data_IF_477606423698
#
_entry.id   IF_477606423698
#
_cell.length_a   1.000
_cell.length_b   1.000
_cell.length_c   1.000
_cell.angle_alpha   90.00
_cell.angle_beta   90.00
_cell.angle_gamma   90.00
#
_symmetry.space_group_name_H-M   'P 1'
#
loop_
_entity.id
_entity.type
_entity.pdbx_description
1 polymer ?
#
# COMPACT_ATOMS: atom_id res chain seq x y z
N UNK A 1 -14.28 42.97 -30.89
CA UNK A 1 -12.84 42.83 -31.04
C UNK A 1 -12.24 41.71 -30.28
N UNK A 2 -12.83 40.68 -30.41
CA UNK A 2 -12.54 39.34 -30.05
C UNK A 2 -10.80 38.59 -30.47
N UNK A 3 -9.98 38.85 -29.19
CA UNK A 3 -8.50 38.27 -29.69
C UNK A 3 -8.51 37.06 -29.06
N UNK A 4 -8.28 36.06 -30.27
CA UNK A 4 -8.55 34.59 -30.01
C UNK A 4 -6.99 34.44 -29.34
N UNK A 5 -6.91 34.12 -27.95
CA UNK A 5 -5.60 33.55 -27.84
C UNK A 5 -5.23 32.06 -28.80
N UNK A 6 -4.29 32.15 -29.43
CA UNK A 6 -4.03 31.09 -30.05
C UNK A 6 -2.32 30.92 -29.04
N UNK A 7 -2.57 30.08 -28.00
CA UNK A 7 -1.57 29.48 -27.69
C UNK A 7 -1.53 28.08 -27.98
N UNK A 8 -0.76 28.05 -29.48
CA UNK A 8 -0.47 27.22 -30.10
C UNK A 8 1.01 26.83 -29.84
N UNK A 9 0.74 25.45 -28.86
CA UNK A 9 1.74 24.65 -28.05
C UNK A 9 2.41 24.12 -29.18
N UNK A 10 3.85 24.42 -29.34
CA UNK A 10 4.35 24.01 -30.68
C UNK A 10 4.27 22.41 -31.00
N UNK A 11 4.57 21.67 -31.76
CA UNK A 11 4.11 20.21 -31.81
C UNK A 11 5.55 19.46 -31.06
N UNK A 12 6.34 19.98 -30.87
CA UNK A 12 7.54 19.47 -30.25
C UNK A 12 7.50 19.46 -28.33
N UNK A 13 6.98 20.30 -27.62
CA UNK A 13 5.77 20.65 -26.54
C UNK A 13 5.09 19.42 -26.44
N UNK A 14 3.96 19.20 -27.34
CA UNK A 14 3.11 18.47 -26.75
C UNK A 14 3.67 16.63 -27.00
N UNK A 15 4.70 16.74 -28.01
CA UNK A 15 5.70 15.25 -27.84
C UNK A 15 6.41 15.02 -26.67
N UNK A 16 7.19 15.94 -26.20
CA UNK A 16 7.33 16.02 -24.74
C UNK A 16 6.62 15.71 -23.98
N UNK A 17 5.61 16.53 -23.78
CA UNK A 17 4.47 16.57 -22.40
C UNK A 17 3.60 14.82 -22.50
N UNK A 18 3.88 14.16 -24.22
CA UNK A 18 3.23 12.93 -24.26
C UNK A 18 4.59 11.64 -23.76
N UNK A 19 5.80 12.25 -24.17
CA UNK A 19 6.70 11.14 -23.43
C UNK A 19 6.84 11.38 -21.51
N UNK A 20 6.82 12.76 -21.14
CA UNK A 20 6.51 12.60 -19.57
C UNK A 20 5.64 11.44 -19.59
N UNK A 21 4.70 11.99 -19.45
CA UNK A 21 3.07 11.35 -19.35
C UNK A 21 3.61 9.48 -19.76
N UNK A 22 3.99 9.20 -20.45
CA UNK A 22 4.55 7.62 -20.93
C UNK A 22 5.46 7.86 -19.46
N UNK A 23 6.92 7.93 -19.20
CA UNK A 23 7.94 7.69 -18.59
C UNK A 23 7.17 7.59 -16.80
N UNK A 24 6.34 8.50 -16.49
CA UNK A 24 5.00 8.56 -15.36
C UNK A 24 4.71 7.57 -15.12
N UNK A 25 3.91 6.54 -16.32
CA UNK A 25 3.39 5.47 -16.41
C UNK A 25 3.91 4.18 -16.17
N UNK A 26 5.32 4.32 -17.19
CA UNK A 26 5.98 2.99 -16.84
C UNK A 26 6.55 3.04 -15.48
N UNK A 27 6.94 4.28 -14.69
CA UNK A 27 7.19 4.32 -13.42
C UNK A 27 6.26 3.62 -12.37
N UNK A 28 5.29 4.06 -12.86
CA UNK A 28 3.61 3.44 -11.61
C UNK A 28 3.71 1.89 -11.92
N UNK A 29 4.18 1.40 -13.09
CA UNK A 29 3.80 0.19 -13.71
C UNK A 29 5.02 -0.89 -12.80
N UNK A 30 6.32 -0.19 -13.21
CA UNK A 30 7.33 -0.80 -11.97
C UNK A 30 6.73 -0.89 -10.43
N UNK A 31 6.60 0.05 -9.82
CA UNK A 31 6.04 0.09 -8.55
C UNK A 31 5.35 -0.72 -8.54
N UNK A 32 4.08 -0.87 -9.19
CA UNK A 32 2.78 -1.92 -8.81
C UNK A 32 3.38 -3.32 -8.79
N UNK A 33 4.10 -3.80 -9.97
CA UNK A 33 4.60 -4.83 -9.96
C UNK A 33 5.32 -5.08 -8.85
N UNK A 34 6.32 -4.37 -8.40
CA UNK A 34 6.99 -4.77 -6.92
C UNK A 34 6.00 -4.88 -5.73
N UNK A 35 5.35 -3.86 -5.77
CA UNK A 35 4.36 -3.90 -4.69
C UNK A 35 3.47 -5.06 -4.74
N UNK A 36 3.02 -5.78 -5.92
CA UNK A 36 2.03 -7.35 -6.06
C UNK A 36 3.38 -8.53 -5.43
N UNK A 37 4.84 -7.84 -5.95
CA UNK A 37 5.66 -9.17 -5.86
C UNK A 37 5.78 -8.87 -4.20
N UNK A 38 5.89 -7.91 -3.45
CA UNK A 38 6.20 -8.10 -1.80
C UNK A 38 4.66 -8.52 -1.06
N UNK A 39 3.44 -8.39 -1.40
CA UNK A 39 2.60 -9.53 -1.16
C UNK A 39 2.70 -10.73 -0.67
N UNK A 40 2.49 -11.48 -2.33
CA UNK A 40 3.11 -12.46 -2.62
C UNK A 40 4.14 -13.20 -1.38
N UNK A 41 5.14 -12.45 -1.61
CA UNK A 41 6.62 -12.96 -0.76
C UNK A 41 5.84 -13.00 0.82
N UNK A 42 5.72 -12.01 1.03
CA UNK A 42 4.62 -11.90 2.59
C UNK A 42 3.83 -13.11 2.72
N UNK A 43 3.02 -13.05 1.62
CA UNK A 43 2.03 -14.41 1.89
C UNK A 43 2.44 -15.61 1.86
N UNK A 44 3.66 -16.05 1.13
CA UNK A 44 4.65 -17.07 1.30
C UNK A 44 5.42 -17.13 2.31
N UNK A 45 5.94 -16.24 3.19
CA UNK A 45 6.76 -16.01 4.40
C UNK A 45 5.68 -16.34 5.41
N UNK A 46 4.28 -16.12 5.24
CA UNK A 46 3.50 -16.16 6.42
C UNK A 46 3.10 -18.67 6.28
N UNK A 47 2.96 -18.65 5.16
CA UNK A 47 3.25 -20.20 5.00
C UNK A 47 4.21 -20.51 5.65
N UNK A 48 5.32 -20.30 5.62
CA UNK A 48 6.76 -21.07 5.49
C UNK A 48 6.67 -21.00 6.93
N UNK A 49 6.42 -19.52 8.09
CA UNK A 49 6.37 -19.26 9.40
C UNK A 49 5.51 -20.65 10.03
N UNK A 50 3.99 -20.64 8.97
CA UNK A 50 2.95 -21.84 10.15
C UNK A 50 3.71 -23.20 9.83
N UNK A 51 4.31 -22.88 8.64
CA UNK A 51 4.86 -24.84 8.58
C UNK A 51 6.07 -24.81 9.59
N UNK A 52 7.31 -23.95 10.21
CA UNK A 52 8.01 -23.68 10.72
C UNK A 52 7.82 -24.05 12.49
N UNK A 53 6.40 -23.41 12.68
CA UNK A 53 6.01 -23.36 13.75
C UNK A 53 4.82 -24.84 13.92
N UNK A 54 4.94 -25.38 12.89
CA UNK A 54 4.06 -26.56 13.34
C UNK A 54 5.20 -28.11 13.30
N UNK A 55 6.34 -27.59 12.72
CA UNK A 55 7.71 -28.62 12.79
C UNK A 55 8.01 -28.24 14.26
N UNK A 56 8.33 -27.45 14.98
CA UNK A 56 8.79 -27.16 15.94
C UNK A 56 7.82 -27.78 16.85
N UNK A 57 6.55 -27.55 16.73
CA UNK A 57 5.33 -28.08 17.74
C UNK A 57 5.58 -29.64 17.61
N UNK A 58 5.45 -30.23 16.44
CA UNK A 58 5.56 -32.03 16.25
C UNK A 58 7.73 -32.33 16.84
N UNK A 59 8.32 -31.84 16.82
CA UNK A 59 9.47 -32.34 17.23
C UNK A 59 9.41 -32.04 19.26
N UNK A 60 8.37 -31.32 19.58
CA UNK A 60 8.46 -30.94 21.02
C UNK A 60 7.03 -32.09 21.66
N UNK A 61 5.92 -32.46 20.61
CA UNK A 61 5.52 -33.42 20.86
C UNK A 61 6.34 -34.93 20.90
N UNK A 62 7.45 -34.80 20.33
CA UNK A 62 8.20 -36.25 20.32
C UNK A 62 9.25 -36.06 21.46
N UNK A 63 9.70 -35.02 22.04
CA UNK A 63 10.46 -34.79 23.15
C UNK A 63 11.60 -34.46 22.52
N UNK A 64 11.74 -34.46 21.18
CA UNK A 64 13.45 -34.18 20.77
C UNK A 64 13.71 -32.61 20.77
N UNK A 65 15.38 -32.85 21.05
CA UNK A 65 15.54 -31.40 20.89
C UNK A 65 15.54 -30.54 19.30
N UNK A 66 14.78 -29.08 19.20
CA UNK A 66 14.31 -28.77 18.25
C UNK A 66 16.07 -27.77 17.77
N UNK A 67 15.89 -28.26 16.29
CA UNK A 67 17.34 -27.46 15.61
C UNK A 67 17.06 -26.11 15.96
N UNK A 68 18.99 -25.40 15.51
CA UNK A 68 18.57 -23.63 16.19
C UNK A 68 18.13 -23.10 14.95
N UNK A 69 18.01 -23.90 13.51
CA UNK A 69 18.00 -23.26 12.37
C UNK A 69 16.25 -22.79 12.41
N UNK A 70 15.60 -23.74 13.04
CA UNK A 70 14.08 -23.65 13.47
C UNK A 70 13.95 -22.81 14.61
N UNK A 71 14.39 -21.86 15.51
CA UNK A 71 14.37 -21.35 16.51
C UNK A 71 14.54 -20.02 15.63
N UNK A 72 14.84 -19.38 14.77
CA UNK A 72 14.48 -18.36 14.04
C UNK A 72 13.64 -18.31 13.18
N UNK A 73 12.61 -17.41 13.86
CA UNK A 73 11.39 -16.81 13.15
C UNK A 73 11.44 -16.35 11.82
N UNK A 74 10.63 -16.79 10.76
CA UNK A 74 10.84 -15.83 8.92
C UNK A 74 10.40 -14.52 9.46
N UNK A 75 11.14 -14.30 8.56
CA UNK A 75 10.17 -12.47 9.03
C UNK A 75 9.89 -12.42 7.41
N UNK A 76 8.32 -11.41 7.92
CA UNK A 76 7.70 -11.12 6.35
C UNK A 76 8.13 -9.93 5.74
N UNK A 77 8.80 -10.11 4.82
CA UNK A 77 8.84 -8.94 3.55
C UNK A 77 7.82 -7.42 3.31
N UNK A 78 6.45 -8.19 3.42
CA UNK A 78 5.79 -6.87 3.51
C UNK A 78 5.69 -6.50 4.41
N UNK A 79 5.74 -6.70 5.42
CA UNK A 79 5.80 -5.91 7.12
C UNK A 79 6.96 -5.28 7.38
N UNK A 80 8.42 -6.21 7.20
CA UNK A 80 9.27 -5.98 7.46
C UNK A 80 10.65 -6.21 6.15
N UNK A 81 10.68 -5.02 5.64
CA UNK A 81 11.30 -5.31 4.43
C UNK A 81 12.70 -5.02 4.68
N UNK A 82 13.78 -5.69 3.76
CA UNK A 82 14.92 -5.97 3.84
C UNK A 82 15.78 -4.28 3.29
N UNK A 83 16.88 -4.66 3.56
CA UNK A 83 17.13 -3.01 2.65
C UNK A 83 17.08 -3.57 1.00
N UNK A 84 17.62 -5.17 0.34
CA UNK A 84 17.49 -5.80 -0.99
C UNK A 84 15.63 -5.72 -1.32
N UNK A 85 15.27 -5.65 -0.05
CA UNK A 85 13.64 -5.78 -1.01
C UNK A 85 13.20 -4.07 -1.25
N UNK A 86 14.04 -2.81 -0.25
CA UNK A 86 13.49 -1.62 -0.41
C UNK A 86 14.43 -1.06 -1.67
N UNK A 87 15.56 -1.57 -1.95
CA UNK A 87 16.09 -1.13 -3.14
C UNK A 87 15.45 -1.93 -4.59
N UNK A 88 14.79 -3.07 -4.30
CA UNK A 88 13.68 -3.42 -5.64
C UNK A 88 12.39 -2.47 -5.47
N UNK A 89 12.27 -1.70 -5.01
CA UNK A 89 11.16 -0.78 -4.70
C UNK A 89 11.20 0.42 -5.66
N UNK A 90 12.74 0.55 -6.22
CA UNK A 90 13.33 1.71 -6.99
C UNK A 90 12.95 1.69 -8.02
N UNK A 91 12.22 2.45 -8.98
CA UNK A 91 11.91 2.16 -10.45
C UNK A 91 13.15 2.41 -10.85
N UNK A 92 13.10 1.76 -12.17
CA UNK A 92 14.39 1.67 -12.74
C UNK A 92 15.47 3.08 -13.24
N UNK A 93 16.62 3.25 -12.88
CA UNK A 93 17.51 4.09 -12.86
C UNK A 93 17.51 5.29 -14.55
N UNK A 94 17.38 4.08 -15.31
CA UNK A 94 16.93 4.19 -16.60
C UNK A 94 15.58 5.66 -16.90
N UNK A 95 14.33 5.09 -16.14
CA UNK A 95 13.52 5.57 -16.24
C UNK A 95 13.51 7.12 -15.58
N UNK A 96 14.23 7.01 -14.54
CA UNK A 96 14.13 8.21 -13.70
C UNK A 96 15.25 9.39 -14.40
N UNK A 97 16.34 9.03 -14.84
CA UNK A 97 16.62 9.98 -15.67
C UNK A 97 16.71 10.08 -16.67
N UNK A 98 15.38 9.83 -17.78
CA UNK A 98 14.97 9.60 -19.08
C UNK A 98 13.63 11.31 -18.35
N UNK A 99 13.39 11.02 -17.46
CA UNK A 99 12.04 11.66 -16.82
C UNK A 99 12.71 12.67 -16.45
N UNK A 100 13.79 13.17 -15.95
CA UNK A 100 14.60 14.26 -15.57
C UNK A 100 14.62 15.25 -16.74
N UNK A 101 15.71 14.42 -18.08
CA UNK A 101 15.92 15.27 -19.09
C UNK A 101 14.81 15.67 -19.79
N UNK A 102 13.29 15.10 -20.18
CA UNK A 102 12.61 15.60 -20.52
C UNK A 102 12.16 16.70 -19.61
N UNK A 103 12.38 16.70 -18.29
CA UNK A 103 11.75 18.24 -17.08
C UNK A 103 12.24 19.20 -17.48
N UNK A 104 13.53 18.92 -17.21
CA UNK A 104 14.83 20.53 -17.74
C UNK A 104 14.29 20.98 -18.93
N UNK A 105 14.26 20.25 -19.65
CA UNK A 105 13.30 21.32 -21.50
C UNK A 105 12.47 21.56 -21.19
N UNK A 106 11.24 21.48 -20.00
CA UNK A 106 10.29 22.48 -20.07
C UNK A 106 10.30 24.17 -19.61
N UNK A 107 11.46 23.97 -18.69
CA UNK A 107 11.30 25.44 -18.34
C UNK A 107 12.00 26.11 -18.95
N UNK A 108 11.09 27.51 -19.43
CA UNK A 108 11.65 28.62 -20.45
C UNK A 108 12.74 29.01 -19.28
N UNK A 109 14.14 28.75 -20.03
CA UNK A 109 14.94 29.52 -19.22
C UNK A 109 15.46 30.82 -19.74
N UNK A 110 14.30 31.59 -18.83
CA UNK A 110 13.99 33.25 -19.12
C UNK A 110 14.11 34.05 -17.74
N UNK A 111 14.82 33.34 -16.80
CA UNK A 111 15.07 34.13 -15.65
C UNK A 111 16.77 34.78 -15.59
N UNK A 112 16.85 35.92 -16.04
CA UNK A 112 17.94 36.63 -16.19
C UNK A 112 17.94 36.90 -14.55
N UNK A 113 18.13 35.78 -13.51
CA UNK A 113 18.39 36.51 -12.08
C UNK A 113 19.23 37.50 -12.27
N UNK A 114 18.65 38.95 -11.97
CA UNK A 114 19.47 40.66 -11.49
C UNK A 114 20.13 39.49 -10.15
N UNK A 115 21.56 39.44 -9.91
CA UNK A 115 22.50 39.37 -8.70
C UNK A 115 21.83 40.55 -7.47
N UNK A 116 21.51 41.47 -7.84
CA UNK A 116 21.05 42.09 -7.06
C UNK A 116 19.63 41.75 -6.22
N UNK A 117 19.10 41.02 -6.28
CA UNK A 117 17.70 40.63 -5.97
C UNK A 117 17.33 39.23 -4.98
N UNK A 118 18.95 39.28 -4.28
CA UNK A 118 19.11 37.83 -3.70
C UNK A 118 19.33 38.64 -2.15
N UNK A 119 19.50 39.98 -2.51
CA UNK A 119 19.95 40.79 -0.80
C UNK A 119 19.03 41.19 -0.27
N UNK A 120 17.48 41.12 -0.47
CA UNK A 120 16.30 41.53 0.27
C UNK A 120 15.19 39.94 0.58
N UNK A 121 15.42 39.84 1.95
CA UNK A 121 14.48 39.69 3.44
C UNK A 121 13.93 38.38 3.48
N UNK A 122 14.59 37.26 3.70
CA UNK A 122 14.40 36.94 4.48
C UNK A 122 13.13 37.31 6.29
N UNK A 123 11.80 37.62 5.52
CA UNK A 123 10.51 37.82 6.03
C UNK A 123 9.80 37.07 5.70
N UNK A 124 9.35 35.86 6.82
CA UNK A 124 8.28 35.32 7.19
C UNK A 124 7.19 35.04 6.70
N UNK A 125 7.88 34.13 5.22
CA UNK A 125 6.29 33.17 4.54
C UNK A 125 6.21 32.04 5.65
N UNK A 126 5.07 32.27 5.78
CA UNK A 126 4.18 31.62 6.94
C UNK A 126 4.29 30.68 6.36
N UNK A 127 4.24 29.13 6.89
CA UNK A 127 3.88 28.08 6.12
C UNK A 127 2.47 27.39 7.09
N UNK A 128 1.55 27.92 6.82
CA UNK A 128 0.00 27.08 7.09
C UNK A 128 0.35 25.95 7.31
N UNK A 129 0.76 25.15 8.20
CA UNK A 129 0.93 23.81 8.16
C UNK A 129 -0.37 23.42 9.12
N UNK A 130 -1.88 23.22 8.44
CA UNK A 130 -3.16 22.43 8.96
C UNK A 130 -2.04 21.10 10.12
N UNK A 131 -2.15 21.66 10.90
CA UNK A 131 -2.10 20.63 12.04
C UNK A 131 -3.26 19.86 12.55
N UNK A 132 -3.83 18.98 12.28
CA UNK A 132 -4.96 17.95 12.60
C UNK A 132 -4.34 16.94 13.34
N UNK A 133 -4.05 17.20 14.50
CA UNK A 133 -3.78 16.57 15.40
C UNK A 133 -4.96 17.27 16.67
N UNK A 134 -5.80 16.43 16.69
CA UNK A 134 -6.86 16.41 17.92
C UNK A 134 -6.19 15.04 18.77
N UNK A 135 -5.97 15.25 19.98
CA UNK A 135 -5.51 14.40 20.67
C UNK A 135 -6.83 13.45 20.97
N UNK A 136 -6.54 12.34 21.45
CA UNK A 136 -7.52 11.62 22.80
C UNK A 136 -7.89 12.11 23.82
N UNK A 137 -8.93 12.33 24.11
CA UNK A 137 -9.23 12.43 25.47
C UNK A 137 -11.15 11.47 26.03
N UNK A 138 -11.15 10.82 26.71
CA UNK A 138 -12.51 10.29 26.98
C UNK A 138 -13.59 10.20 27.00
N UNK A 139 -14.75 9.37 26.88
CA UNK A 139 -15.81 9.18 27.84
C UNK A 139 -16.97 8.32 26.58
N UNK A 140 -17.37 7.30 27.50
CA UNK A 140 -18.04 6.12 27.39
C UNK A 140 -19.27 6.60 26.28
N UNK A 141 -19.79 5.49 25.29
CA UNK A 141 -20.63 5.39 24.76
C UNK A 141 -20.96 4.96 23.25
N UNK A 142 -21.37 3.53 23.35
CA UNK A 142 -22.32 2.50 22.32
C UNK A 142 -23.10 3.20 21.39
N UNK A 143 -22.40 2.93 20.07
CA UNK A 143 -23.55 2.55 19.09
C UNK A 143 -22.73 2.39 17.45
N UNK A 144 -22.68 0.63 17.07
CA UNK A 144 -23.12 0.60 15.89
C UNK A 144 -23.39 1.70 14.91
N UNK A 145 -22.78 1.03 13.80
CA UNK A 145 -22.88 1.56 11.93
C UNK A 145 -21.98 1.27 10.86
N UNK A 146 -22.52 0.70 9.84
CA UNK A 146 -22.04 0.40 9.29
C UNK A 146 -21.32 1.20 8.18
N UNK A 147 -20.22 0.80 7.14
CA UNK A 147 -19.82 1.23 6.09
C UNK A 147 -19.35 0.38 4.85
N UNK A 148 -20.54 -0.10 4.25
CA UNK A 148 -19.94 -0.97 3.31
C UNK A 148 -19.73 -0.29 1.94
N UNK A 149 -18.05 -0.55 1.61
CA UNK A 149 -17.52 -0.27 0.07
C UNK A 149 -18.21 -0.91 -0.41
N UNK A 150 -19.29 -1.42 -1.30
CA UNK A 150 -19.48 -2.06 -2.57
C UNK A 150 -18.32 -1.86 -3.61
N UNK A 151 -17.94 -3.05 -4.17
CA UNK A 151 -16.83 -3.00 -5.42
C UNK A 151 -18.23 -3.55 -6.16
N UNK A 152 -18.60 -3.32 -6.89
CA UNK A 152 -19.65 -3.64 -8.18
C UNK A 152 -18.36 -4.86 -8.92
N UNK A 153 -18.45 -5.87 -9.18
CA UNK A 153 -17.73 -6.82 -9.97
C UNK A 153 -18.55 -6.73 -10.80
N UNK A 154 -18.58 -6.62 -11.87
CA UNK A 154 -19.53 -6.39 -13.09
C UNK A 154 -19.20 -7.80 -13.57
N UNK A 155 -19.05 -9.09 -13.04
CA UNK A 155 -18.94 -10.44 -13.39
C UNK A 155 -19.61 -10.99 -14.96
N UNK A 156 -19.58 -11.52 -15.94
CA UNK A 156 -19.88 -11.38 -17.01
C UNK A 156 -19.85 -12.97 -16.74
N UNK A 157 -21.36 -13.17 -16.80
CA UNK A 157 -21.95 -14.81 -16.15
C UNK A 157 -22.29 -15.63 -17.39
N UNK A 158 -21.26 -16.68 -17.26
CA UNK A 158 -21.88 -18.13 -17.88
C UNK A 158 -22.07 -19.27 -16.96
N UNK A 159 -23.65 -19.49 -17.14
CA UNK A 159 -24.15 -20.72 -16.56
C UNK A 159 -23.54 -21.91 -16.43
N UNK A 160 -23.13 -22.45 -15.32
CA UNK A 160 -23.61 -23.91 -14.74
C UNK A 160 -24.04 -24.24 -13.88
N UNK A 161 -25.65 -24.25 -13.80
CA UNK A 161 -26.16 -25.19 -12.96
C UNK A 161 -26.07 -26.21 -12.28
N UNK A 162 -25.79 -26.15 -10.96
CA UNK A 162 -25.67 -27.00 -10.04
C UNK A 162 -26.43 -27.19 -9.03
N UNK A 163 -27.33 -28.15 -8.91
CA UNK A 163 -28.46 -28.08 -7.65
C UNK A 163 -27.92 -28.90 -6.72
N UNK A 164 -28.17 -28.56 -5.34
CA UNK A 164 -27.58 -29.28 -4.28
C UNK A 164 -28.51 -28.59 -3.16
N UNK A 165 -29.66 -29.33 -2.87
CA UNK A 165 -30.24 -29.27 -1.65
C UNK A 165 -29.59 -30.15 -0.65
N UNK A 166 -29.35 -28.87 0.59
CA UNK A 166 -29.28 -29.66 1.75
C UNK A 166 -29.70 -28.89 3.05
N UNK A 167 -30.88 -29.42 3.35
CA UNK A 167 -31.63 -28.85 4.69
C UNK A 167 -30.93 -28.73 6.12
N UNK A 168 -30.88 -27.43 5.98
CA UNK A 168 -30.08 -27.72 7.66
C UNK A 168 -30.81 -27.08 9.16
N UNK A 169 -31.09 -28.57 9.80
CA UNK A 169 -31.90 -28.89 10.38
C UNK A 169 -31.17 -27.65 11.87
N UNK A 170 -32.07 -27.44 12.36
CA UNK A 170 -32.21 -26.68 13.94
C UNK A 170 -31.06 -26.39 14.64
N UNK A 171 -30.93 -24.96 15.02
CA UNK A 171 -29.85 -24.93 15.92
C UNK A 171 -30.44 -25.18 17.07
N UNK A 172 -30.02 -26.50 17.54
CA UNK A 172 -30.50 -26.00 19.35
C UNK A 172 -29.34 -25.56 20.14
N UNK A 173 -29.49 -24.46 20.72
CA UNK A 173 -28.89 -23.87 21.96
C UNK A 173 -28.87 -24.76 22.84
N UNK A 174 -27.83 -25.57 23.91
CA UNK A 174 -27.63 -25.55 25.23
C UNK A 174 -26.54 -25.12 25.80
N UNK A 175 -27.34 -24.50 26.90
CA UNK A 175 -26.95 -24.06 28.28
C UNK A 175 -25.88 -24.34 28.82
N UNK A 176 -25.55 -22.94 28.69
CA UNK A 176 -23.88 -22.69 29.90
C UNK A 176 -24.52 -22.46 31.40
N UNK A 177 -24.61 -23.82 32.23
CA UNK A 177 -24.44 -24.94 33.19
C UNK A 177 -22.99 -23.43 33.93
N UNK A 178 -23.47 -22.58 35.00
CA UNK A 178 -22.67 -21.99 35.78
C UNK A 178 -22.10 -23.33 36.90
N UNK A 179 -21.20 -23.44 37.25
CA UNK A 179 -20.76 -23.95 38.33
C UNK A 179 -20.37 -22.91 39.05
N UNK A 180 -21.22 -22.77 40.29
CA UNK A 180 -20.68 -21.75 41.44
C UNK A 180 -20.95 -22.64 42.61
N UNK A 181 -20.20 -22.85 43.46
CA UNK A 181 -19.86 -23.90 44.25
C UNK A 181 -18.38 -22.82 44.91
N UNK A 182 -19.16 -21.57 45.92
CA UNK A 182 -18.22 -20.90 46.60
C UNK A 182 -18.76 -22.40 48.28
N UNK A 183 -17.82 -22.76 48.68
CA UNK A 183 -17.34 -23.54 49.69
C UNK A 183 -17.49 -22.25 50.73
N UNK A 184 -18.27 -22.53 51.81
CA UNK A 184 -17.79 -21.72 53.40
C UNK A 184 -17.67 -22.76 54.53
#
# INVERSE_FOLDING_TARGET
MGRRNSSSSCPEEKNKAAAIKKAQKNIQVAINKVKVLLKCCGIDAHKAEKGRVQQIRNIGKEGQIVPPELLIAIADPEKNPTEEDLESLQPPPDLLQALLLLEETSVPRSVVIDPQLLNYQDKEREWDIDRVQQYTEGGDGQQRGNNESTWILESDSEDLAGESDSDSSCISYDSIARNADFRV
#
